data_IF_458890832931
#
_entry.id   IF_458890832931
#
_cell.length_a   1.000
_cell.length_b   1.000
_cell.length_c   1.000
_cell.angle_alpha   90.00
_cell.angle_beta   90.00
_cell.angle_gamma   90.00
#
_symmetry.space_group_name_H-M   'P 1'
#
loop_
_entity.id
_entity.type
_entity.pdbx_description
1 polymer ?
#
# COMPACT_ATOMS: atom_id res chain seq x y z
N UNK A 1 -21.95 -5.19 -27.82
CA UNK A 1 -22.68 -4.19 -26.35
C UNK A 1 -21.36 -4.00 -25.52
N UNK A 2 -20.42 -3.02 -25.37
CA UNK A 2 -19.56 -2.74 -23.65
C UNK A 2 -20.73 -2.71 -22.95
N UNK A 3 -20.66 -3.07 -21.96
CA UNK A 3 -21.10 -3.06 -20.44
C UNK A 3 -20.53 -1.37 -19.94
N UNK A 4 -21.15 -0.34 -19.84
CA UNK A 4 -20.67 0.78 -18.92
C UNK A 4 -20.21 0.16 -18.30
N UNK A 5 -18.51 0.90 -17.91
CA UNK A 5 -17.77 0.74 -16.42
C UNK A 5 -18.71 1.64 -15.81
N UNK A 6 -18.98 0.90 -14.30
CA UNK A 6 -19.54 2.04 -13.32
C UNK A 6 -18.31 3.43 -13.16
N UNK A 7 -18.81 4.13 -13.07
CA UNK A 7 -17.79 5.48 -12.96
C UNK A 7 -16.60 4.77 -11.39
N UNK A 8 -15.27 5.09 -11.82
CA UNK A 8 -14.29 4.67 -11.17
C UNK A 8 -14.99 5.98 -9.65
N UNK A 9 -15.11 5.68 -8.45
CA UNK A 9 -15.00 6.64 -7.85
C UNK A 9 -13.57 6.45 -7.30
N UNK A 10 -12.67 7.38 -7.47
CA UNK A 10 -11.69 7.95 -6.43
C UNK A 10 -11.95 7.87 -4.86
N UNK A 11 -12.10 7.26 -3.98
CA UNK A 11 -11.89 7.25 -2.79
C UNK A 11 -10.73 7.50 -2.44
N UNK A 12 -10.06 9.40 -1.93
CA UNK A 12 -9.29 9.35 -1.46
C UNK A 12 -8.83 9.62 -0.11
N UNK A 13 -10.01 9.12 0.57
CA UNK A 13 -9.33 8.56 1.55
C UNK A 13 -9.45 7.27 2.13
N UNK A 14 -8.36 6.41 2.47
CA UNK A 14 -8.31 5.34 3.14
C UNK A 14 -8.95 3.94 2.37
N UNK A 15 -8.39 3.02 1.99
CA UNK A 15 -9.04 1.79 1.63
C UNK A 15 -10.61 1.52 2.08
N UNK A 16 -11.38 1.47 1.58
CA UNK A 16 -12.86 1.55 2.40
C UNK A 16 -12.49 -0.17 2.99
N UNK A 17 -12.86 -0.06 4.33
CA UNK A 17 -12.52 -1.01 4.98
C UNK A 17 -14.22 -1.31 5.08
N UNK A 18 -15.01 -2.60 4.56
CA UNK A 18 -16.34 -2.64 4.87
C UNK A 18 -17.32 -2.71 3.82
N UNK A 19 -16.86 -2.87 2.97
CA UNK A 19 -18.18 -2.70 1.93
C UNK A 19 -18.32 -4.53 1.37
N UNK A 20 -19.76 -4.77 1.43
CA UNK A 20 -20.06 -6.22 1.31
C UNK A 20 -19.63 -6.81 0.28
N UNK A 21 -18.77 -7.86 0.32
CA UNK A 21 -18.25 -8.29 -1.32
C UNK A 21 -16.68 -7.88 -1.94
N UNK A 22 -16.51 -6.67 -0.99
CA UNK A 22 -15.10 -6.44 -1.43
C UNK A 22 -14.01 -6.18 0.18
N UNK A 23 -12.72 -6.90 -0.38
CA UNK A 23 -11.52 -7.11 0.71
C UNK A 23 -10.38 -6.02 0.11
N UNK A 24 -10.19 -5.06 0.76
CA UNK A 24 -8.43 -4.36 0.43
C UNK A 24 -7.46 -5.24 1.33
N UNK A 25 -6.29 -5.43 0.63
CA UNK A 25 -5.06 -5.80 0.97
C UNK A 25 -3.93 -5.06 0.76
N UNK A 26 -3.56 -4.58 1.64
CA UNK A 26 -2.32 -3.78 2.06
C UNK A 26 -1.03 -4.25 1.33
N UNK A 27 -0.54 -3.62 -0.11
CA UNK A 27 0.95 -4.28 -0.47
C UNK A 27 1.74 -3.44 -0.23
N UNK A 28 3.02 -4.28 0.62
CA UNK A 28 4.08 -2.81 1.36
C UNK A 28 5.21 -2.35 -0.24
N UNK A 29 5.13 -1.07 -0.54
CA UNK A 29 5.78 -0.55 -1.90
C UNK A 29 4.85 -1.37 -3.51
N UNK A 30 3.88 -1.68 -3.44
CA UNK A 30 2.96 -2.01 -4.10
C UNK A 30 3.57 -3.34 -4.90
N UNK A 31 4.35 -4.10 -3.99
CA UNK A 31 5.38 -5.64 -4.81
C UNK A 31 4.72 -6.49 -4.04
N UNK A 32 3.98 -7.84 -4.77
CA UNK A 32 3.41 -8.52 -4.36
C UNK A 32 4.64 -10.24 -4.52
N UNK A 33 5.68 -10.28 -3.25
CA UNK A 33 5.96 -10.91 -2.85
C UNK A 33 5.93 -11.75 -1.69
N UNK A 34 6.61 -12.61 -1.03
CA UNK A 34 6.68 -13.37 -0.08
C UNK A 34 7.78 -13.18 0.88
N UNK A 35 7.28 -12.49 1.72
CA UNK A 35 8.52 -12.02 2.68
C UNK A 35 7.89 -12.83 4.31
N UNK A 36 9.06 -12.52 5.26
CA UNK A 36 8.66 -12.61 7.00
C UNK A 36 7.54 -12.23 7.20
N UNK A 37 7.19 -10.71 6.97
CA UNK A 37 5.85 -10.52 7.01
C UNK A 37 4.39 -10.82 6.91
N UNK A 38 4.05 -11.06 5.33
CA UNK A 38 3.41 -11.23 4.36
C UNK A 38 4.05 -12.51 3.54
N UNK A 39 2.63 -13.56 3.33
CA UNK A 39 3.15 -14.36 2.34
C UNK A 39 2.27 -14.19 0.54
N UNK A 40 2.75 -12.79 1.17
CA UNK A 40 1.88 -12.25 -0.44
C UNK A 40 1.25 -13.11 -1.92
N UNK A 41 2.13 -13.16 -2.48
CA UNK A 41 2.19 -14.53 -3.28
C UNK A 41 1.57 -15.81 -3.53
N UNK A 42 1.61 -16.13 -2.52
CA UNK A 42 0.98 -17.68 -2.06
C UNK A 42 -0.54 -17.23 -1.87
N UNK A 43 -0.77 -16.16 -1.56
CA UNK A 43 -1.96 -16.27 -0.58
C UNK A 43 -2.40 -15.72 -2.19
N UNK A 44 -2.20 -15.31 -2.71
CA UNK A 44 -3.19 -14.22 -3.99
C UNK A 44 -3.40 -15.69 -4.89
N UNK A 45 -2.39 -16.41 -4.99
CA UNK A 45 -2.62 -17.45 -6.08
C UNK A 45 -3.30 -18.76 -5.45
N UNK A 46 -3.25 -18.97 -3.77
CA UNK A 46 -4.80 -19.47 -3.38
C UNK A 46 -6.19 -18.80 -3.28
N UNK A 47 -5.82 -17.82 -3.23
CA UNK A 47 -7.28 -16.73 -3.66
C UNK A 47 -7.91 -16.95 -5.30
N UNK A 48 -7.00 -16.45 -6.00
CA UNK A 48 -7.15 -16.70 -7.33
C UNK A 48 -8.50 -17.87 -7.68
N UNK A 49 -7.30 -18.91 -7.06
CA UNK A 49 -8.09 -20.71 -7.24
C UNK A 49 -9.06 -20.16 -6.94
N UNK A 50 -9.75 -19.61 -6.32
CA UNK A 50 -11.47 -20.04 -5.45
C UNK A 50 -12.11 -18.48 -5.93
N UNK A 51 -11.50 -17.79 -6.29
CA UNK A 51 -12.12 -16.56 -6.92
C UNK A 51 -12.70 -16.34 -8.20
N UNK A 52 -13.74 -15.83 -8.08
CA UNK A 52 -14.53 -16.02 -9.47
C UNK A 52 -14.80 -14.37 -9.95
N UNK A 53 -14.37 -12.83 -9.19
CA UNK A 53 -14.58 -11.84 -9.10
C UNK A 53 -13.47 -10.91 -9.48
N UNK A 54 -13.27 -9.82 -9.18
CA UNK A 54 -12.66 -9.16 -9.97
C UNK A 54 -11.02 -8.87 -8.89
N UNK A 55 -9.99 -8.67 -9.18
CA UNK A 55 -8.79 -8.23 -8.80
C UNK A 55 -8.46 -6.51 -9.13
N UNK A 56 -8.57 -5.36 -8.36
CA UNK A 56 -8.18 -4.04 -8.94
C UNK A 56 -7.22 -3.40 -8.00
N UNK A 57 -6.33 -2.72 -8.55
CA UNK A 57 -5.04 -1.93 -8.01
C UNK A 57 -5.43 -0.66 -7.91
N UNK A 58 -4.96 -0.01 -6.24
CA UNK A 58 -5.23 1.18 -5.88
C UNK A 58 -4.08 2.12 -6.24
N UNK A 59 -4.52 3.20 -6.35
CA UNK A 59 -3.54 4.62 -6.36
C UNK A 59 -2.50 4.26 -5.49
N UNK A 60 -3.26 3.32 -4.03
CA UNK A 60 -1.77 3.60 -2.87
C UNK A 60 -1.42 2.64 -3.10
N UNK A 61 -1.01 1.60 -4.08
CA UNK A 61 -0.30 0.43 -4.75
C UNK A 61 -0.90 -0.78 -3.73
N UNK A 62 -1.58 -0.89 -3.28
CA UNK A 62 -2.81 -1.94 -2.40
C UNK A 62 -3.94 -2.76 -3.33
N UNK A 63 -4.02 -3.35 -3.46
CA UNK A 63 -4.89 -4.58 -4.26
C UNK A 63 -6.18 -4.65 -3.42
N UNK A 64 -7.13 -4.48 -4.57
CA UNK A 64 -8.75 -5.18 -3.66
C UNK A 64 -9.17 -6.16 -4.49
N UNK A 65 -10.17 -7.07 -3.73
CA UNK A 65 -10.67 -7.88 -4.51
C UNK A 65 -12.05 -8.09 -3.95
N UNK A 66 -12.61 -8.17 -5.52
CA UNK A 66 -13.85 -7.24 -5.53
C UNK A 66 -15.26 -8.58 -6.10
N UNK A 67 -16.02 -8.80 -5.70
CA UNK A 67 -16.88 -9.66 -5.95
C UNK A 67 -17.26 -11.05 -5.18
N UNK A 68 -16.90 -10.76 -4.06
CA UNK A 68 -16.30 -11.66 -3.26
C UNK A 68 -17.67 -12.63 -2.58
N UNK A 69 -18.19 -13.50 -3.01
CA UNK A 69 -19.43 -14.50 -2.43
C UNK A 69 -19.54 -14.67 -1.26
N UNK A 70 -20.79 -14.62 -0.50
CA UNK A 70 -21.17 -15.27 0.19
C UNK A 70 -20.08 -16.88 0.96
N UNK A 71 -20.61 -17.68 -0.23
CA UNK A 71 -19.77 -18.63 -0.39
C UNK A 71 -18.08 -19.28 -0.37
N UNK A 72 -17.50 -17.99 -0.92
CA UNK A 72 -16.29 -17.84 -1.12
C UNK A 72 -15.35 -17.30 0.30
N UNK A 73 -16.45 -16.02 1.34
CA UNK A 73 -15.84 -15.03 1.70
C UNK A 73 -14.95 -16.19 3.09
N UNK A 74 -15.76 -16.96 3.57
CA UNK A 74 -15.28 -17.66 4.81
C UNK A 74 -13.88 -18.37 4.10
N UNK A 75 -13.91 -18.91 2.81
CA UNK A 75 -12.62 -19.57 2.41
C UNK A 75 -11.47 -18.16 2.39
N UNK A 76 -12.10 -17.36 1.86
CA UNK A 76 -10.77 -15.77 1.28
C UNK A 76 -10.69 -15.43 3.17
N UNK A 77 -11.54 -15.17 4.20
CA UNK A 77 -10.97 -14.96 5.33
C UNK A 77 -10.16 -16.18 5.72
N UNK A 78 -9.97 -16.86 5.83
CA UNK A 78 -9.12 -17.75 6.04
C UNK A 78 -7.89 -17.84 5.30
N UNK A 79 -7.46 -17.66 4.69
CA UNK A 79 -6.50 -17.54 3.83
C UNK A 79 -5.65 -16.39 3.98
N UNK A 80 -6.59 -14.99 4.29
CA UNK A 80 -6.08 -13.80 5.01
C UNK A 80 -5.56 -13.76 6.00
N UNK A 81 -6.32 -14.68 7.10
CA UNK A 81 -5.47 -14.81 8.04
C UNK A 81 -4.27 -15.61 8.22
N UNK A 82 -4.69 -17.18 7.78
CA UNK A 82 -3.29 -18.07 7.09
C UNK A 82 -2.11 -17.27 7.27
N UNK A 83 -2.16 -16.08 6.08
CA UNK A 83 -0.96 -16.13 5.16
C UNK A 83 -0.65 -14.01 6.51
N UNK A 84 -1.43 -13.67 6.83
CA UNK A 84 -1.15 -12.51 7.77
C UNK A 84 -1.75 -11.67 6.86
N UNK A 85 -2.25 -11.24 5.86
CA UNK A 85 -2.56 -10.57 4.77
C UNK A 85 -3.37 -9.10 5.52
N UNK A 86 -3.80 -8.79 6.59
CA UNK A 86 -4.54 -7.87 7.46
C UNK A 86 -3.68 -8.05 8.64
N UNK A 87 -2.60 -7.50 8.68
CA UNK A 87 -1.68 -6.86 10.01
C UNK A 87 -2.12 -5.86 10.57
N UNK A 88 -2.32 -5.49 12.05
CA UNK A 88 -2.57 -4.46 12.67
C UNK A 88 -1.36 -3.33 12.37
N UNK A 89 -1.67 -3.02 11.06
CA UNK A 89 -0.97 -1.68 10.95
C UNK A 89 -1.42 -0.25 11.23
N UNK A 90 -0.13 0.49 11.48
CA UNK A 90 -0.72 2.16 11.99
C UNK A 90 -1.40 2.81 11.15
N UNK A 91 -2.00 4.01 10.55
CA UNK A 91 -2.40 4.67 10.28
C UNK A 91 -1.25 5.08 9.00
N UNK A 92 -0.53 5.50 9.20
CA UNK A 92 0.77 6.00 8.69
C UNK A 92 1.21 4.84 7.44
N UNK A 93 1.45 3.28 8.23
CA UNK A 93 2.00 2.14 7.18
C UNK A 93 1.04 2.38 6.48
N UNK A 94 -0.66 2.15 6.68
CA UNK A 94 -1.30 2.12 5.45
C UNK A 94 -1.77 2.95 4.55
N UNK A 95 -1.18 4.18 4.82
CA UNK A 95 -0.69 5.71 4.02
C UNK A 95 0.28 5.62 3.54
N UNK A 96 1.35 4.91 3.59
CA UNK A 96 3.00 5.13 2.93
C UNK A 96 2.58 4.38 1.33
N UNK A 97 3.51 5.13 0.96
CA UNK A 97 3.90 4.51 -0.60
C UNK A 97 5.20 4.71 -1.49
N UNK A 98 5.88 4.10 -1.64
CA UNK A 98 7.06 4.25 -2.56
C UNK A 98 7.29 3.98 -4.30
N UNK A 99 7.90 4.78 -5.04
CA UNK A 99 7.89 4.54 -6.26
C UNK A 99 9.36 3.31 -6.30
N UNK A 100 9.68 2.69 -7.24
CA UNK A 100 10.59 1.47 -7.25
C UNK A 100 11.64 1.64 -7.05
N UNK A 101 12.38 2.95 -7.50
CA UNK A 101 13.53 3.37 -7.53
C UNK A 101 14.42 2.38 -7.80
N UNK A 102 16.00 2.58 -6.99
CA UNK A 102 17.33 2.06 -7.60
C UNK A 102 17.09 0.01 -6.75
N UNK A 103 17.56 -0.56 -7.30
CA UNK A 103 18.26 -0.68 -8.36
C UNK A 103 17.24 -0.95 -9.90
N UNK A 104 16.29 -0.86 -9.78
CA UNK A 104 15.27 -0.92 -10.90
C UNK A 104 15.75 0.07 -11.83
N UNK A 105 15.05 0.94 -11.17
CA UNK A 105 14.88 2.56 -11.43
C UNK A 105 16.26 2.82 -12.38
N UNK A 106 16.72 3.24 -13.83
CA UNK A 106 17.78 3.73 -14.32
C UNK A 106 18.17 5.41 -13.94
N UNK A 107 16.86 5.98 -13.46
CA UNK A 107 17.21 7.50 -13.59
C UNK A 107 17.10 7.78 -11.68
N UNK A 108 16.33 6.72 -11.19
CA UNK A 108 16.72 7.20 -9.53
C UNK A 108 17.87 7.38 -9.44
N UNK A 109 18.23 8.48 -8.20
CA UNK A 109 19.37 9.02 -7.61
C UNK A 109 19.55 8.65 -5.90
N UNK A 110 18.81 7.93 -5.71
CA UNK A 110 18.80 6.87 -4.48
C UNK A 110 17.32 5.88 -4.11
N UNK A 111 17.60 5.10 -3.23
CA UNK A 111 16.62 4.24 -3.07
C UNK A 111 15.22 4.87 -2.18
N UNK A 112 14.09 4.37 -2.24
CA UNK A 112 12.78 4.91 -1.97
C UNK A 112 11.74 3.25 -1.61
N UNK A 113 11.65 2.53 -2.42
CA UNK A 113 10.66 0.85 -2.03
C UNK A 113 11.15 0.11 -0.65
N UNK A 114 12.81 0.14 -1.24
CA UNK A 114 13.43 -0.30 0.23
C UNK A 114 13.51 0.15 1.61
N UNK A 115 13.67 1.64 1.71
CA UNK A 115 13.71 2.15 2.43
C UNK A 115 12.85 2.59 3.23
N UNK A 116 11.47 2.82 2.81
CA UNK A 116 10.31 3.64 3.44
C UNK A 116 9.46 2.51 4.49
N UNK A 117 10.19 0.80 4.09
CA UNK A 117 9.08 0.65 5.52
C UNK A 117 9.88 0.11 6.50
N UNK A 118 11.28 1.12 6.52
CA UNK A 118 12.34 0.45 7.45
C UNK A 118 11.63 1.86 8.25
N UNK A 119 11.63 2.72 7.41
CA UNK A 119 11.65 4.61 8.35
C UNK A 119 10.18 4.50 9.05
N UNK A 120 9.55 3.43 8.31
CA UNK A 120 7.98 3.49 9.17
C UNK A 120 8.31 2.40 10.37
N UNK A 121 9.30 1.62 10.25
CA UNK A 121 9.50 0.70 11.15
C UNK A 121 10.09 1.54 12.49
N UNK A 122 10.59 2.48 12.39
CA UNK A 122 11.01 3.34 13.30
C UNK A 122 10.09 4.15 13.67
N UNK A 123 9.44 4.66 12.64
CA UNK A 123 8.16 6.02 13.45
C UNK A 123 7.18 5.40 13.92
N UNK A 124 6.73 4.22 14.03
CA UNK A 124 5.61 3.46 14.45
C UNK A 124 5.93 3.21 15.83
N UNK A 125 7.25 3.38 16.29
CA UNK A 125 7.52 3.13 17.73
C UNK A 125 7.09 4.58 18.24
N UNK A 126 7.35 5.54 17.83
CA UNK A 126 7.42 7.01 18.35
C UNK A 126 5.80 7.53 18.44
N UNK A 127 4.75 6.60 16.88
CA UNK A 127 3.73 6.82 16.90
C UNK A 127 2.36 6.75 17.80
N UNK A 128 3.34 5.34 18.40
CA UNK A 128 2.41 4.82 19.83
C UNK A 128 2.82 5.05 20.46
N UNK A 129 3.67 5.80 21.15
CA UNK A 129 4.47 6.72 22.49
C UNK A 129 3.57 7.95 22.28
N UNK A 130 3.00 8.62 21.46
CA UNK A 130 2.30 9.73 20.94
C UNK A 130 1.42 9.70 21.22
N UNK A 131 0.49 8.19 20.84
CA UNK A 131 -0.96 8.32 21.06
C UNK A 131 -1.35 8.20 19.40
N UNK A 132 -0.76 8.12 18.70
CA UNK A 132 -0.98 8.64 16.79
C UNK A 132 -0.81 7.63 16.01
N UNK A 133 -0.96 6.48 16.30
CA UNK A 133 -0.85 4.92 15.24
C UNK A 133 -2.01 4.97 14.86
N UNK A 134 -3.31 5.45 14.92
CA UNK A 134 -4.43 5.28 14.14
C UNK A 134 -4.64 6.73 13.45
N UNK A 135 -3.71 7.18 13.25
CA UNK A 135 -3.99 8.78 12.59
C UNK A 135 -3.38 8.18 11.21
N UNK A 136 -4.18 9.01 10.47
CA UNK A 136 -3.82 8.28 8.64
C UNK A 136 -3.15 9.95 8.16
N UNK A 137 -1.65 9.52 8.43
CA UNK A 137 -0.71 10.30 8.28
C UNK A 137 -0.10 9.54 6.70
N UNK A 138 -0.44 10.61 5.92
CA UNK A 138 0.38 10.08 4.44
C UNK A 138 1.80 10.02 4.50
N UNK A 139 2.47 9.34 3.67
CA UNK A 139 3.69 9.59 3.49
C UNK A 139 4.37 8.81 2.48
N UNK A 140 5.25 9.57 1.34
CA UNK A 140 5.69 9.10 0.22
C UNK A 140 6.79 9.88 0.18
N UNK A 141 7.61 8.63 -0.89
CA UNK A 141 9.02 8.63 -1.12
C UNK A 141 9.15 8.06 -2.47
N UNK A 142 10.25 9.11 -2.70
CA UNK A 142 10.57 8.61 -4.45
C UNK A 142 12.22 9.07 -4.37
N UNK A 143 12.79 8.32 -5.15
CA UNK A 143 14.34 7.98 -5.51
C UNK A 143 14.93 9.16 -6.53
N UNK A 144 13.69 10.06 -6.76
CA UNK A 144 14.38 11.02 -7.72
C UNK A 144 13.33 12.17 -7.93
N UNK A 145 13.59 13.27 -8.24
CA UNK A 145 12.52 14.69 -8.59
C UNK A 145 11.18 14.21 -9.68
N UNK A 146 11.29 12.58 -10.28
CA UNK A 146 10.22 12.87 -10.94
C UNK A 146 9.08 12.57 -10.55
N UNK A 147 9.10 12.07 -8.93
CA UNK A 147 7.95 12.12 -8.54
C UNK A 147 6.96 11.26 -8.90
N UNK A 148 7.16 10.07 -8.92
CA UNK A 148 6.42 9.07 -9.41
C UNK A 148 5.31 8.14 -8.52
N UNK A 149 5.81 8.20 -7.22
CA UNK A 149 5.07 7.74 -5.59
C UNK A 149 3.60 9.35 -5.51
N UNK A 150 3.81 10.17 -6.39
CA UNK A 150 3.20 11.35 -6.15
C UNK A 150 3.76 12.20 -4.73
N UNK A 151 5.04 12.79 -4.89
CA UNK A 151 4.77 12.91 -3.21
C UNK A 151 4.96 14.32 -3.09
N UNK A 152 4.53 15.35 -3.74
CA UNK A 152 3.82 16.24 -3.35
C UNK A 152 2.50 16.76 -3.01
N UNK A 153 1.37 15.50 -2.69
CA UNK A 153 0.23 15.07 -2.80
C UNK A 153 -0.02 14.18 -0.97
N UNK A 154 1.54 14.21 -0.35
CA UNK A 154 1.26 13.48 0.66
C UNK A 154 1.78 14.63 2.03
N UNK A 155 1.22 14.47 3.05
CA UNK A 155 1.80 15.14 4.41
C UNK A 155 2.98 15.28 4.68
N UNK A 156 3.88 14.00 4.44
CA UNK A 156 5.27 14.06 4.60
C UNK A 156 5.56 13.44 3.42
N UNK A 157 6.93 13.82 2.31
CA UNK A 157 7.40 13.58 1.37
C UNK A 157 8.73 13.26 1.51
N UNK A 158 9.77 12.49 1.15
CA UNK A 158 10.67 12.29 0.90
C UNK A 158 11.52 12.14 -0.54
N UNK A 159 12.31 13.20 -1.16
CA UNK A 159 12.51 13.27 -2.82
C UNK A 159 13.61 13.13 -2.67
N UNK A 160 14.15 12.28 -3.41
CA UNK A 160 15.63 11.63 -3.62
C UNK A 160 16.18 12.69 -4.75
N UNK A 161 17.47 13.50 -3.91
CA UNK A 161 18.23 14.39 -4.40
C UNK A 161 20.01 14.16 -4.75
N UNK A 162 19.99 12.47 -4.74
CA UNK A 162 21.50 12.42 -4.54
C UNK A 162 21.34 10.88 -3.53
N UNK A 163 22.96 10.11 -3.68
CA UNK A 163 23.07 8.86 -2.99
C UNK A 163 22.59 9.08 -1.15
N UNK A 164 21.77 8.30 -1.03
CA UNK A 164 21.03 8.65 0.50
C UNK A 164 20.66 9.96 0.91
N UNK A 165 20.69 10.65 -0.11
CA UNK A 165 19.83 12.32 0.34
C UNK A 165 18.79 12.24 0.19
N UNK A 166 17.62 13.03 0.43
CA UNK A 166 16.26 13.23 0.53
C UNK A 166 15.82 14.87 0.54
N UNK A 167 15.46 15.88 -0.22
CA UNK A 167 14.45 16.72 0.12
C UNK A 167 13.11 16.42 1.38
N UNK A 168 13.05 16.87 2.14
CA UNK A 168 11.85 16.52 2.60
C UNK A 168 10.90 17.76 2.61
N UNK A 169 9.57 17.50 2.59
CA UNK A 169 8.42 18.22 2.27
C UNK A 169 7.75 18.00 2.86
N UNK A 170 6.78 18.69 3.69
CA UNK A 170 5.47 18.95 4.64
C UNK A 170 4.76 19.73 3.80
N UNK A 171 3.02 19.38 3.85
CA UNK A 171 2.26 20.51 3.59
C UNK A 171 1.59 20.98 4.88
N UNK A 172 2.12 21.69 5.15
CA UNK A 172 1.19 22.95 6.16
C UNK A 172 -0.10 23.49 5.79
N UNK A 173 -1.06 22.72 6.38
CA UNK A 173 -2.69 23.72 6.49
C UNK A 173 -2.70 24.91 7.11
#
# INVERSE_FOLDING_TARGET
>A
PLQEAKPFSLSTNGDAADVPGRQTIEIEGGRIQNSNRQQLKTAFHEIASIHQGDFFITGNQNLVIDGITPDTAVRIKSIIRKYNLLPNDSGLRRNSSACTSLPFCPQALTDSERLLPKLVDELESQLKELGLWDEEISIRMTGCPNGCSRPYLAELAFVGRGPGKYNIWTVSY
#
